data_IF_714836009752
#
_entry.id   IF_714836009752
#
_cell.length_a   1.000
_cell.length_b   1.000
_cell.length_c   1.000
_cell.angle_alpha   90.00
_cell.angle_beta   90.00
_cell.angle_gamma   90.00
#
_symmetry.space_group_name_H-M   'P 1'
#
loop_
_entity.id
_entity.type
_entity.pdbx_description
1 polymer ?
#
# COMPACT_ATOMS: atom_id res chain seq x y z
N UNK A 1 -73.98 11.75 -125.39
CA UNK A 1 -74.42 12.51 -124.42
C UNK A 1 -73.14 13.33 -123.79
N UNK A 2 -72.80 14.27 -125.07
CA UNK A 2 -71.43 15.29 -125.37
C UNK A 2 -72.29 16.53 -123.86
N UNK A 3 -71.41 16.42 -122.65
CA UNK A 3 -70.90 17.61 -121.62
C UNK A 3 -70.43 18.72 -122.41
N UNK A 4 -71.09 19.82 -122.77
CA UNK A 4 -70.25 21.04 -123.15
C UNK A 4 -70.09 21.70 -121.50
N UNK A 5 -68.78 21.52 -121.13
CA UNK A 5 -68.30 22.54 -120.05
C UNK A 5 -68.44 23.93 -120.81
N UNK A 6 -69.09 24.68 -119.66
CA UNK A 6 -69.31 26.02 -119.85
C UNK A 6 -67.70 26.70 -120.06
N UNK A 7 -67.38 27.83 -120.91
CA UNK A 7 -66.30 28.60 -120.77
C UNK A 7 -66.15 29.13 -119.33
N UNK A 8 -66.70 29.28 -118.45
CA UNK A 8 -66.04 29.50 -117.25
C UNK A 8 -65.58 28.41 -116.50
N UNK A 9 -66.03 26.99 -116.84
CA UNK A 9 -65.08 26.01 -116.04
C UNK A 9 -63.71 25.94 -116.42
N UNK A 10 -63.02 26.08 -117.49
CA UNK A 10 -61.81 26.25 -117.87
C UNK A 10 -61.29 27.39 -117.56
N UNK A 11 -61.29 28.94 -117.26
CA UNK A 11 -60.78 30.01 -116.49
C UNK A 11 -60.94 29.37 -114.63
N UNK A 12 -61.48 28.68 -113.90
CA UNK A 12 -61.27 28.50 -112.31
C UNK A 12 -60.30 27.34 -112.60
N UNK A 13 -60.11 26.23 -113.26
CA UNK A 13 -59.50 25.71 -112.51
C UNK A 13 -58.19 25.58 -112.81
N UNK A 14 -57.48 26.48 -112.77
CA UNK A 14 -55.97 26.80 -112.74
C UNK A 14 -56.07 27.52 -111.52
N UNK A 15 -56.83 28.43 -111.04
CA UNK A 15 -57.19 29.39 -109.11
C UNK A 15 -57.26 27.89 -108.75
N UNK A 16 -58.19 26.80 -109.31
CA UNK A 16 -58.61 25.99 -108.15
C UNK A 16 -57.49 24.65 -107.81
N UNK A 17 -56.03 24.71 -108.74
CA UNK A 17 -55.03 24.38 -108.64
C UNK A 17 -54.16 24.88 -107.93
N UNK A 18 -53.96 26.34 -107.81
CA UNK A 18 -53.04 26.80 -107.42
C UNK A 18 -54.01 27.11 -105.74
N UNK A 19 -55.18 27.17 -105.46
CA UNK A 19 -55.58 27.54 -103.87
C UNK A 19 -55.21 26.00 -103.22
N UNK A 20 -55.25 24.93 -104.58
CA UNK A 20 -54.62 23.44 -103.89
C UNK A 20 -53.00 23.74 -103.67
N UNK A 21 -52.49 23.98 -104.35
CA UNK A 21 -50.93 24.11 -104.29
C UNK A 21 -50.76 25.07 -103.08
N UNK A 22 -51.25 26.06 -102.52
CA UNK A 22 -50.99 26.96 -101.69
C UNK A 22 -51.50 26.33 -100.24
N UNK A 23 -52.61 25.63 -100.26
CA UNK A 23 -52.96 25.34 -99.34
C UNK A 23 -52.45 23.91 -98.67
N UNK A 24 -52.06 22.78 -99.76
CA UNK A 24 -50.84 22.14 -99.31
C UNK A 24 -49.65 22.46 -99.01
N UNK A 25 -48.90 23.85 -99.25
CA UNK A 25 -48.03 23.87 -98.91
C UNK A 25 -47.80 24.98 -97.68
N UNK A 26 -49.35 25.22 -97.06
CA UNK A 26 -49.55 25.75 -96.02
C UNK A 26 -49.90 24.97 -95.06
N UNK A 27 -50.34 23.60 -95.51
CA UNK A 27 -50.67 22.46 -94.48
C UNK A 27 -49.36 22.25 -93.97
N UNK A 28 -48.16 22.23 -95.08
CA UNK A 28 -46.83 21.50 -94.55
C UNK A 28 -46.15 22.55 -93.76
N UNK A 29 -45.93 23.94 -94.22
CA UNK A 29 -44.96 24.86 -93.26
C UNK A 29 -46.03 24.88 -91.92
N UNK A 30 -47.46 24.47 -91.55
CA UNK A 30 -47.91 24.34 -90.41
C UNK A 30 -47.72 23.26 -89.77
N UNK A 31 -47.19 21.87 -90.15
CA UNK A 31 -46.92 20.52 -90.00
C UNK A 31 -45.53 20.76 -89.40
N UNK A 32 -44.78 21.23 -90.08
CA UNK A 32 -43.35 21.64 -89.43
C UNK A 32 -43.65 22.29 -88.24
N UNK A 33 -44.01 23.65 -87.57
CA UNK A 33 -44.32 24.21 -86.62
C UNK A 33 -45.06 23.52 -85.50
N UNK A 34 -45.58 22.73 -85.26
CA UNK A 34 -46.46 21.48 -84.70
C UNK A 34 -45.25 20.48 -84.48
N UNK A 35 -44.73 19.67 -84.87
CA UNK A 35 -43.40 19.03 -84.77
C UNK A 35 -42.43 19.94 -84.05
N UNK A 36 -41.98 21.32 -84.30
CA UNK A 36 -41.13 21.86 -83.34
C UNK A 36 -41.82 22.24 -82.26
N UNK A 37 -42.66 22.19 -81.92
CA UNK A 37 -43.67 22.73 -80.45
C UNK A 37 -43.63 21.79 -79.51
N UNK A 38 -43.72 20.68 -80.50
CA UNK A 38 -43.71 19.22 -79.68
C UNK A 38 -42.13 18.87 -79.39
N UNK A 39 -41.31 18.71 -79.89
CA UNK A 39 -39.90 18.63 -80.12
C UNK A 39 -39.90 19.62 -78.59
N UNK A 40 -39.78 20.54 -78.72
CA UNK A 40 -39.64 21.66 -77.51
C UNK A 40 -40.03 21.50 -76.20
N UNK A 41 -41.80 20.85 -76.28
CA UNK A 41 -42.48 20.22 -74.84
C UNK A 41 -41.51 19.26 -74.80
N UNK A 42 -41.14 17.92 -75.63
CA UNK A 42 -40.39 17.09 -75.22
C UNK A 42 -39.10 17.47 -74.63
N UNK A 43 -38.39 18.17 -75.07
CA UNK A 43 -37.14 18.65 -74.44
C UNK A 43 -37.27 19.52 -73.11
N UNK A 44 -38.46 20.55 -73.04
CA UNK A 44 -38.38 20.98 -71.50
C UNK A 44 -39.11 20.13 -70.67
N UNK A 45 -40.00 18.61 -70.87
CA UNK A 45 -40.18 17.62 -70.34
C UNK A 45 -38.78 16.84 -69.91
N UNK A 46 -37.90 16.13 -70.69
CA UNK A 46 -36.66 15.70 -70.36
C UNK A 46 -35.32 16.58 -69.99
N UNK A 47 -35.39 17.84 -69.62
CA UNK A 47 -34.91 18.77 -68.89
C UNK A 47 -35.05 18.77 -67.54
N UNK A 48 -36.43 18.95 -67.07
CA UNK A 48 -37.17 19.08 -66.17
C UNK A 48 -37.26 17.52 -64.98
N UNK A 49 -37.02 16.66 -65.89
CA UNK A 49 -36.95 14.92 -65.17
C UNK A 49 -34.53 15.03 -64.47
N UNK A 50 -34.24 15.70 -65.80
CA UNK A 50 -32.76 15.34 -65.38
C UNK A 50 -32.72 16.56 -64.37
N UNK A 51 -33.04 17.87 -64.22
CA UNK A 51 -33.09 18.60 -63.13
C UNK A 51 -33.65 18.06 -61.77
N UNK A 52 -34.30 17.40 -62.29
CA UNK A 52 -34.65 16.40 -60.49
C UNK A 52 -33.96 15.12 -60.07
N UNK A 53 -33.65 14.92 -61.25
CA UNK A 53 -32.30 13.71 -60.85
C UNK A 53 -31.48 14.71 -60.40
N UNK A 54 -30.74 15.43 -61.03
CA UNK A 54 -29.48 16.28 -60.79
C UNK A 54 -30.15 16.82 -59.36
N UNK A 55 -31.07 17.42 -58.80
CA UNK A 55 -31.30 17.74 -57.51
C UNK A 55 -31.32 16.63 -56.32
N UNK A 56 -32.09 15.57 -56.68
CA UNK A 56 -32.13 14.37 -56.16
C UNK A 56 -30.89 13.83 -55.49
N UNK A 57 -29.67 13.94 -56.35
CA UNK A 57 -28.24 13.48 -56.32
C UNK A 57 -27.40 14.02 -55.82
N UNK A 58 -27.08 15.40 -56.04
CA UNK A 58 -26.46 16.44 -55.85
C UNK A 58 -26.94 17.05 -54.13
N UNK A 59 -28.28 17.58 -53.75
CA UNK A 59 -28.52 18.56 -53.18
C UNK A 59 -29.53 17.30 -51.87
N UNK A 60 -30.39 16.61 -52.47
CA UNK A 60 -31.58 15.88 -51.71
C UNK A 60 -30.99 14.86 -50.63
N UNK A 61 -30.22 14.02 -51.68
CA UNK A 61 -29.55 12.73 -50.93
C UNK A 61 -28.00 13.31 -49.84
N UNK A 62 -27.05 14.28 -50.24
CA UNK A 62 -26.15 14.21 -49.11
C UNK A 62 -27.14 15.22 -47.42
N UNK A 63 -27.99 15.75 -48.31
CA UNK A 63 -28.51 17.03 -46.97
C UNK A 63 -29.29 15.93 -46.30
N UNK A 64 -29.56 15.11 -46.77
CA UNK A 64 -30.63 13.46 -45.74
C UNK A 64 -29.34 12.82 -44.69
N UNK A 65 -28.14 13.16 -45.61
CA UNK A 65 -27.31 11.81 -44.62
C UNK A 65 -26.61 12.75 -43.43
N UNK A 66 -26.16 13.95 -43.67
CA UNK A 66 -26.07 14.75 -42.77
C UNK A 66 -26.75 15.21 -41.57
N UNK A 67 -28.31 15.31 -42.52
CA UNK A 67 -29.75 15.36 -41.32
C UNK A 67 -29.56 13.67 -39.97
N UNK A 68 -29.88 12.74 -41.20
CA UNK A 68 -29.71 11.39 -40.25
C UNK A 68 -28.57 11.48 -39.46
N UNK A 69 -27.23 11.94 -39.55
CA UNK A 69 -25.66 11.98 -38.76
C UNK A 69 -26.49 12.95 -37.01
N UNK A 70 -26.51 14.06 -37.67
CA UNK A 70 -27.02 15.01 -36.91
C UNK A 70 -28.04 14.96 -35.72
N UNK A 71 -28.97 13.76 -36.37
CA UNK A 71 -30.34 13.16 -36.06
C UNK A 71 -29.66 11.94 -34.65
N UNK A 72 -29.11 11.24 -35.33
CA UNK A 72 -28.05 10.36 -34.40
C UNK A 72 -27.11 10.70 -32.56
N UNK A 73 -26.66 11.69 -33.51
CA UNK A 73 -25.70 12.75 -32.06
C UNK A 73 -26.26 13.09 -31.45
N UNK A 74 -27.48 14.01 -31.67
CA UNK A 74 -28.81 14.34 -31.09
C UNK A 74 -29.20 13.34 -29.56
N UNK A 75 -29.47 12.16 -30.18
CA UNK A 75 -29.28 10.80 -29.61
C UNK A 75 -28.32 10.62 -28.45
N UNK A 76 -27.25 10.63 -28.79
CA UNK A 76 -25.82 10.28 -27.85
C UNK A 76 -25.10 8.88 -28.96
N UNK A 77 -25.99 8.74 -30.24
CA UNK A 77 -25.28 7.80 -30.72
C UNK A 77 -24.21 8.39 -31.35
N UNK A 78 -22.72 7.62 -31.65
CA UNK A 78 -21.91 8.16 -32.49
C UNK A 78 -21.53 7.20 -34.05
N UNK A 79 -22.21 7.46 -34.47
CA UNK A 79 -22.12 6.30 -35.72
C UNK A 79 -20.87 6.52 -36.62
N UNK A 80 -20.38 5.25 -37.38
CA UNK A 80 -19.48 5.52 -38.79
C UNK A 80 -19.87 6.54 -39.10
N UNK A 81 -18.78 7.68 -39.62
CA UNK A 81 -19.37 8.53 -40.59
C UNK A 81 -18.35 8.95 -41.49
N UNK A 82 -18.58 8.89 -42.87
CA UNK A 82 -17.61 9.09 -43.81
C UNK A 82 -17.94 10.31 -44.39
N UNK A 83 -17.25 11.01 -44.93
CA UNK A 83 -17.67 12.01 -46.05
C UNK A 83 -17.55 11.30 -47.41
N UNK A 84 -18.35 12.15 -48.33
CA UNK A 84 -18.38 12.03 -50.02
C UNK A 84 -17.44 12.74 -50.64
N UNK A 85 -16.73 12.39 -51.13
CA UNK A 85 -15.90 13.22 -52.07
C UNK A 85 -16.50 13.75 -53.31
N UNK A 86 -17.35 15.06 -52.59
CA UNK A 86 -17.67 16.12 -53.09
C UNK A 86 -16.59 17.51 -53.15
N UNK A 87 -16.11 17.97 -54.49
CA UNK A 87 -15.58 18.77 -54.33
C UNK A 87 -16.15 20.30 -53.86
N UNK A 88 -17.56 20.53 -53.23
CA UNK A 88 -18.63 21.57 -53.22
C UNK A 88 -18.68 21.75 -51.50
N UNK A 89 -19.63 22.83 -51.14
CA UNK A 89 -19.72 22.88 -49.87
C UNK A 89 -20.55 22.17 -49.07
N UNK A 90 -21.60 21.46 -49.70
CA UNK A 90 -21.66 19.91 -48.98
C UNK A 90 -20.63 19.11 -48.57
N UNK A 91 -19.48 18.82 -49.76
CA UNK A 91 -18.55 18.18 -49.03
C UNK A 91 -17.65 18.47 -48.23
N UNK A 92 -17.28 20.03 -48.31
CA UNK A 92 -16.62 20.45 -46.98
C UNK A 92 -17.10 20.32 -45.71
N UNK A 93 -18.33 20.44 -45.67
CA UNK A 93 -19.66 19.90 -44.26
C UNK A 93 -19.61 18.66 -44.01
N UNK A 94 -19.44 17.53 -45.02
CA UNK A 94 -19.22 16.22 -44.41
C UNK A 94 -18.08 15.94 -44.17
N UNK A 95 -16.71 16.44 -44.61
CA UNK A 95 -15.66 16.18 -43.69
C UNK A 95 -15.31 16.97 -42.62
N UNK A 96 -15.89 18.04 -42.44
CA UNK A 96 -15.99 18.78 -41.10
C UNK A 96 -16.53 17.82 -40.17
N UNK A 97 -18.10 17.14 -40.39
CA UNK A 97 -18.72 16.27 -39.62
C UNK A 97 -18.30 15.10 -39.47
N UNK A 98 -17.49 14.60 -40.17
CA UNK A 98 -16.13 13.04 -39.98
C UNK A 98 -15.43 13.51 -39.11
N UNK A 99 -14.82 14.66 -39.55
CA UNK A 99 -13.66 14.97 -38.35
C UNK A 99 -14.33 15.28 -37.11
N UNK A 100 -15.58 15.50 -36.42
CA UNK A 100 -15.74 16.04 -35.58
C UNK A 100 -16.64 14.61 -35.00
N UNK A 101 -17.40 13.58 -35.53
CA UNK A 101 -17.81 12.15 -35.23
C UNK A 101 -16.28 11.81 -34.49
N UNK A 102 -15.23 11.77 -35.04
CA UNK A 102 -14.36 11.06 -34.89
C UNK A 102 -13.71 11.38 -33.78
N UNK A 103 -13.57 12.79 -33.57
CA UNK A 103 -13.35 13.57 -31.87
C UNK A 103 -14.17 12.98 -31.08
N UNK A 104 -15.74 13.24 -31.09
CA UNK A 104 -16.60 12.83 -30.14
C UNK A 104 -16.16 11.09 -29.74
N UNK A 105 -15.75 10.17 -30.76
CA UNK A 105 -15.57 8.55 -30.02
C UNK A 105 -14.10 8.55 -29.56
N UNK A 106 -13.19 9.71 -29.92
CA UNK A 106 -11.90 9.60 -29.09
C UNK A 106 -11.91 10.49 -27.36
N UNK A 107 -12.87 10.94 -27.64
CA UNK A 107 -13.46 11.60 -26.09
C UNK A 107 -14.23 10.03 -25.43
N UNK A 108 -15.01 9.39 -26.17
CA UNK A 108 -15.93 8.65 -25.69
C UNK A 108 -15.24 7.40 -25.37
N UNK A 109 -14.09 7.46 -26.01
CA UNK A 109 -13.20 6.10 -25.65
C UNK A 109 -12.20 6.20 -24.54
N UNK A 110 -11.47 7.66 -24.50
CA UNK A 110 -10.61 7.92 -23.52
C UNK A 110 -11.49 8.23 -22.23
N UNK A 111 -12.84 8.66 -22.34
CA UNK A 111 -13.35 8.50 -20.67
C UNK A 111 -14.05 7.34 -20.19
N UNK A 112 -13.95 6.13 -20.90
CA UNK A 112 -14.34 4.69 -21.06
C UNK A 112 -13.18 4.05 -20.12
N UNK A 113 -11.43 4.30 -20.52
CA UNK A 113 -10.57 3.73 -20.69
C UNK A 113 -10.19 4.45 -18.73
N UNK A 114 -10.79 5.87 -18.37
CA UNK A 114 -10.69 5.86 -17.25
C UNK A 114 -12.01 5.39 -16.61
N UNK A 115 -13.24 5.39 -16.90
CA UNK A 115 -13.87 4.92 -16.32
C UNK A 115 -13.51 3.39 -15.97
N UNK A 116 -12.71 2.56 -16.98
CA UNK A 116 -12.13 1.46 -16.38
C UNK A 116 -10.69 1.04 -15.55
N UNK A 117 -10.44 2.29 -15.25
CA UNK A 117 -9.16 2.63 -14.11
C UNK A 117 -7.93 2.25 -14.49
N UNK A 118 -8.13 2.70 -16.22
CA UNK A 118 -6.53 2.93 -16.97
C UNK A 118 -6.64 4.26 -17.31
N UNK A 119 -5.69 4.79 -16.86
CA UNK A 119 -5.22 6.21 -17.36
C UNK A 119 -3.97 6.54 -18.00
N UNK A 120 -3.62 5.25 -18.57
CA UNK A 120 -2.37 5.41 -19.29
C UNK A 120 -2.61 5.97 -21.21
N UNK A 121 -3.67 6.06 -21.17
CA UNK A 121 -4.49 6.48 -22.22
C UNK A 121 -3.68 8.48 -22.82
N UNK A 122 -3.42 8.64 -23.62
CA UNK A 122 -2.85 10.33 -23.46
C UNK A 122 -4.18 10.62 -25.23
N UNK A 123 -4.60 11.86 -24.60
CA UNK A 123 -5.74 12.87 -24.88
C UNK A 123 -4.89 14.20 -25.48
N UNK A 124 -5.05 13.97 -26.51
CA UNK A 124 -4.29 15.65 -27.12
C UNK A 124 -5.14 16.38 -27.51
N UNK A 125 -5.27 18.03 -27.25
CA UNK A 125 -6.17 18.53 -27.52
C UNK A 125 -5.96 19.28 -28.52
N UNK A 126 -7.54 18.89 -29.36
CA UNK A 126 -7.26 19.67 -31.19
C UNK A 126 -7.32 21.04 -31.45
N UNK A 127 -7.22 21.62 -30.45
CA UNK A 127 -6.77 22.87 -30.62
C UNK A 127 -6.34 23.57 -29.03
N UNK A 128 -6.38 24.89 -28.85
CA UNK A 128 -5.97 25.97 -27.89
C UNK A 128 -7.35 25.88 -27.38
N UNK A 129 -8.48 26.44 -28.26
CA UNK A 129 -9.41 26.55 -27.77
C UNK A 129 -10.31 24.92 -27.69
N UNK A 130 -9.68 24.01 -27.21
CA UNK A 130 -10.41 22.65 -27.00
C UNK A 130 -11.01 22.47 -25.46
N UNK A 131 -12.06 23.09 -25.41
CA UNK A 131 -12.71 23.50 -23.88
C UNK A 131 -12.59 22.07 -23.39
N UNK A 132 -13.22 21.21 -23.83
CA UNK A 132 -13.78 19.84 -23.42
C UNK A 132 -12.50 18.70 -23.45
N UNK A 133 -11.31 19.01 -24.02
CA UNK A 133 -10.43 18.83 -23.87
C UNK A 133 -9.10 19.04 -22.65
N UNK A 134 -9.23 20.62 -22.55
CA UNK A 134 -9.19 21.22 -21.05
C UNK A 134 -9.81 20.14 -20.26
N UNK A 135 -11.10 20.34 -19.90
CA UNK A 135 -11.64 19.28 -18.81
C UNK A 135 -11.44 18.02 -18.78
N UNK A 136 -11.35 17.46 -19.48
CA UNK A 136 -10.76 16.05 -19.85
C UNK A 136 -9.83 15.85 -19.56
N UNK A 137 -8.56 16.42 -19.32
CA UNK A 137 -6.90 16.70 -19.03
C UNK A 137 -6.85 16.42 -17.36
N UNK A 138 -8.00 17.63 -17.35
CA UNK A 138 -7.99 18.04 -15.54
C UNK A 138 -8.57 17.22 -14.89
N UNK A 139 -9.72 16.61 -15.45
CA UNK A 139 -10.30 14.98 -14.72
C UNK A 139 -9.39 14.39 -14.35
N UNK A 140 -8.64 13.85 -15.39
CA UNK A 140 -7.76 12.74 -15.52
C UNK A 140 -6.89 13.02 -14.65
N UNK A 141 -6.12 14.30 -14.40
CA UNK A 141 -5.33 14.45 -13.44
C UNK A 141 -5.84 14.68 -11.76
N UNK A 142 -6.91 15.08 -11.78
CA UNK A 142 -7.75 15.22 -9.92
C UNK A 142 -7.62 13.52 -9.80
N UNK A 143 -8.43 12.71 -10.64
CA UNK A 143 -8.85 11.00 -10.70
C UNK A 143 -7.53 10.14 -10.03
N UNK A 144 -6.42 10.89 -10.61
CA UNK A 144 -4.95 10.14 -10.94
C UNK A 144 -4.27 10.87 -9.44
N UNK A 145 -4.43 11.91 -9.20
CA UNK A 145 -4.13 12.48 -7.69
C UNK A 145 -4.84 11.76 -6.94
N UNK A 146 -5.98 11.94 -6.73
CA UNK A 146 -7.07 11.38 -5.72
C UNK A 146 -6.81 9.82 -5.66
N UNK A 147 -6.78 9.20 -6.49
CA UNK A 147 -6.26 7.51 -6.39
C UNK A 147 -4.76 7.21 -5.80
N UNK A 148 -3.76 8.10 -5.93
CA UNK A 148 -2.74 8.18 -5.86
C UNK A 148 -2.72 8.44 -3.91
N UNK A 149 -3.29 9.21 -3.38
CA UNK A 149 -3.63 9.92 -2.57
C UNK A 149 -4.52 8.67 -1.51
N UNK A 150 -5.78 7.96 -2.14
CA UNK A 150 -6.38 6.74 -1.69
C UNK A 150 -5.40 5.85 -1.08
N UNK A 151 -4.30 5.40 -2.25
CA UNK A 151 -3.40 4.21 -2.29
C UNK A 151 -2.38 4.67 -0.83
N UNK A 152 -2.21 5.91 -0.81
CA UNK A 152 -0.94 5.94 0.17
C UNK A 152 -1.92 5.90 1.80
N UNK A 153 -3.14 6.04 1.78
CA UNK A 153 -3.98 6.63 3.13
C UNK A 153 -4.02 5.64 2.89
N UNK A 154 -4.39 4.48 2.58
CA UNK A 154 -4.75 2.78 2.31
C UNK A 154 -3.70 1.83 3.11
N UNK A 155 -2.68 2.35 2.70
CA UNK A 155 -1.23 1.75 3.08
C UNK A 155 -0.83 2.31 4.58
N UNK A 156 -1.22 3.64 5.00
CA UNK A 156 -0.86 4.01 6.15
C UNK A 156 -1.93 3.39 7.33
N UNK A 157 -3.39 3.38 7.11
CA UNK A 157 -3.96 2.93 7.37
C UNK A 157 -4.06 1.24 7.94
N UNK A 158 -3.35 0.05 7.08
CA UNK A 158 -2.74 -1.17 7.03
C UNK A 158 -1.93 -1.04 7.95
N UNK A 159 -0.60 -0.05 7.93
CA UNK A 159 0.46 -0.18 8.89
C UNK A 159 0.18 0.14 10.47
N UNK A 160 -0.83 1.51 10.47
CA UNK A 160 -1.43 1.87 11.70
C UNK A 160 -2.07 0.55 12.45
N UNK A 161 -2.67 -0.57 11.45
CA UNK A 161 -4.12 -1.10 11.96
C UNK A 161 -3.01 -2.18 12.72
N UNK A 162 -2.39 -2.67 11.82
CA UNK A 162 -0.56 -3.94 11.83
C UNK A 162 -0.16 -3.45 13.15
N UNK A 163 0.32 -2.15 13.36
CA UNK A 163 0.77 -1.79 14.72
C UNK A 163 0.32 -1.86 15.87
N UNK A 164 -0.94 -1.66 15.64
CA UNK A 164 -2.71 -1.73 17.12
C UNK A 164 -2.48 -3.29 17.40
N UNK A 165 -3.06 -3.69 16.43
CA UNK A 165 -3.06 -5.27 16.35
C UNK A 165 -2.05 -6.24 17.07
N UNK A 166 -0.57 -5.84 16.73
CA UNK A 166 0.35 -6.30 17.44
C UNK A 166 0.84 -5.59 18.96
N UNK A 167 0.47 -4.51 19.24
CA UNK A 167 0.89 -3.75 20.67
C UNK A 167 -0.64 -4.54 21.31
N UNK A 168 -1.85 -4.33 20.71
CA UNK A 168 -2.75 -5.38 22.04
C UNK A 168 -2.59 -6.93 21.85
N UNK A 169 -1.27 -7.21 21.21
CA UNK A 169 -1.24 -8.98 21.18
C UNK A 169 -0.14 -9.03 22.27
N UNK A 170 0.59 -8.24 22.11
CA UNK A 170 2.20 -8.53 23.25
C UNK A 170 1.74 -7.95 24.50
N UNK A 171 0.58 -6.82 24.83
CA UNK A 171 0.34 -5.92 25.82
C UNK A 171 -0.53 -7.26 26.93
N UNK A 172 -0.96 -8.51 25.98
CA UNK A 172 -1.48 -9.47 26.43
C UNK A 172 -0.68 -10.48 27.15
N UNK A 173 -0.02 -10.68 25.97
CA UNK A 173 1.78 -11.81 26.68
C UNK A 173 2.54 -10.95 27.77
N UNK A 174 2.66 -10.09 27.90
CA UNK A 174 3.19 -9.54 29.03
C UNK A 174 2.42 -9.56 30.27
N UNK A 175 1.29 -9.64 30.40
CA UNK A 175 0.31 -9.64 31.64
C UNK A 175 0.57 -11.21 31.89
N UNK A 176 0.83 -12.33 31.12
CA UNK A 176 0.62 -13.44 31.21
C UNK A 176 1.82 -14.19 32.16
N UNK A 177 2.93 -13.27 32.03
CA UNK A 177 4.00 -14.26 32.38
C UNK A 177 4.52 -13.16 33.53
N UNK A 178 4.70 -13.78 34.31
CA UNK A 178 4.84 -12.56 35.97
C UNK A 178 5.92 -12.74 36.54
N UNK A 179 6.52 -14.33 36.61
CA UNK A 179 7.91 -14.10 37.61
C UNK A 179 8.87 -15.22 36.87
N UNK A 180 8.69 -15.04 35.66
CA UNK A 180 10.17 -15.87 34.77
C UNK A 180 10.57 -14.38 33.50
N UNK A 181 12.36 -14.27 33.81
CA UNK A 181 12.36 -13.56 32.71
C UNK A 181 12.81 -14.16 31.80
N UNK A 182 13.75 -15.37 31.73
CA UNK A 182 13.75 -16.03 30.49
C UNK A 182 12.51 -16.72 29.79
N UNK A 183 11.69 -16.87 30.57
CA UNK A 183 9.85 -17.58 29.50
C UNK A 183 9.54 -16.37 29.05
N UNK A 184 9.68 -15.26 30.06
CA UNK A 184 9.20 -13.86 29.30
C UNK A 184 9.72 -13.64 27.73
N UNK A 185 11.29 -13.67 27.93
CA UNK A 185 12.04 -13.27 26.84
C UNK A 185 11.92 -14.28 25.84
N UNK A 186 11.98 -15.34 26.00
CA UNK A 186 11.66 -16.54 24.86
C UNK A 186 10.56 -16.24 24.21
N UNK A 187 9.52 -16.23 24.91
CA UNK A 187 7.58 -16.13 24.28
C UNK A 187 7.75 -15.04 23.54
N UNK A 188 8.80 -13.31 24.05
CA UNK A 188 8.31 -12.33 23.66
C UNK A 188 9.10 -12.30 22.49
N UNK A 189 10.20 -12.76 22.12
CA UNK A 189 11.25 -12.97 20.86
C UNK A 189 10.73 -13.93 19.77
N UNK A 190 9.73 -15.14 20.30
CA UNK A 190 9.00 -15.87 19.11
C UNK A 190 8.36 -15.00 18.26
N UNK A 191 7.43 -14.43 19.66
CA UNK A 191 6.34 -14.06 18.43
C UNK A 191 6.77 -13.28 17.65
N UNK A 192 7.56 -12.00 18.42
CA UNK A 192 8.17 -11.06 17.76
C UNK A 192 8.88 -10.85 16.56
N UNK A 193 9.72 -12.19 16.69
CA UNK A 193 10.56 -12.50 15.18
C UNK A 193 9.32 -13.37 14.24
N UNK A 194 8.47 -13.73 14.62
CA UNK A 194 7.20 -14.08 13.62
C UNK A 194 6.57 -13.61 13.56
N UNK A 195 6.45 -12.27 13.73
CA UNK A 195 5.35 -11.10 13.80
C UNK A 195 6.08 -9.80 12.85
N UNK A 196 7.09 -9.93 12.62
CA UNK A 196 7.89 -8.77 11.91
C UNK A 196 8.43 -9.79 10.72
N UNK A 197 8.18 -10.70 11.14
CA UNK A 197 8.98 -11.34 9.59
C UNK A 197 10.61 -11.59 10.05
N UNK A 198 11.41 -10.88 10.85
CA UNK A 198 12.93 -11.49 11.62
C UNK A 198 13.28 -12.47 10.96
N UNK A 199 14.37 -12.90 11.03
CA UNK A 199 15.40 -13.96 10.83
C UNK A 199 15.58 -14.41 12.03
N UNK A 200 16.64 -13.48 12.87
CA UNK A 200 16.95 -13.83 14.49
C UNK A 200 16.80 -12.74 15.67
N UNK A 201 16.45 -13.14 16.45
CA UNK A 201 16.50 -12.08 17.50
C UNK A 201 16.87 -12.33 19.14
N UNK A 202 17.26 -11.29 19.50
CA UNK A 202 17.70 -11.46 20.98
C UNK A 202 17.10 -10.23 22.05
N UNK A 203 17.42 -10.56 23.14
CA UNK A 203 16.96 -9.58 23.84
C UNK A 203 18.18 -9.85 25.17
N UNK A 204 18.83 -8.57 25.50
CA UNK A 204 19.78 -8.16 26.25
C UNK A 204 19.26 -7.20 27.72
N UNK A 205 19.29 -7.69 28.79
CA UNK A 205 18.94 -6.87 30.11
C UNK A 205 20.33 -6.58 30.98
N UNK A 206 20.03 -4.94 31.35
CA UNK A 206 21.41 -4.92 31.84
C UNK A 206 20.93 -5.24 33.11
N UNK A 207 22.70 -5.63 33.79
CA UNK A 207 22.60 -6.15 35.00
C UNK A 207 23.49 -4.66 35.58
N UNK A 208 23.97 -4.82 37.39
CA UNK A 208 24.63 -4.11 37.86
C UNK A 208 26.00 -5.09 37.84
N UNK A 209 27.09 -4.57 38.08
CA UNK A 209 28.16 -5.54 38.45
C UNK A 209 28.29 -5.19 40.04
N UNK A 210 28.53 -6.16 40.79
CA UNK A 210 28.35 -6.62 41.67
C UNK A 210 30.23 -5.85 42.26
N UNK A 211 31.15 -6.37 41.73
CA UNK A 211 32.55 -6.16 41.67
C UNK A 211 32.95 -4.65 41.91
N UNK A 212 32.24 -3.72 40.27
CA UNK A 212 32.53 -2.40 39.60
C UNK A 212 31.84 -1.88 39.20
N UNK A 213 31.77 -0.35 39.36
CA UNK A 213 30.98 0.87 39.34
C UNK A 213 30.51 0.73 37.44
N UNK A 214 29.57 0.13 37.46
CA UNK A 214 29.97 -0.26 36.24
C UNK A 214 28.36 -1.07 35.38
N UNK A 215 27.72 -1.04 34.48
CA UNK A 215 26.19 -1.64 34.14
C UNK A 215 26.91 -2.74 32.92
N UNK A 216 26.28 -3.66 32.47
CA UNK A 216 26.16 -4.77 31.47
C UNK A 216 25.16 -5.34 30.92
N UNK A 217 25.13 -5.13 29.55
CA UNK A 217 23.72 -6.13 29.23
C UNK A 217 24.12 -7.39 29.19
N UNK A 218 23.62 -9.12 29.61
CA UNK A 218 23.62 -9.59 29.18
C UNK A 218 22.53 -10.64 28.52
N UNK A 219 22.94 -11.09 27.88
CA UNK A 219 21.69 -12.13 26.97
C UNK A 219 20.98 -13.32 27.83
N UNK A 220 19.22 -12.20 28.14
CA UNK A 220 18.53 -13.09 28.42
C UNK A 220 17.61 -14.20 27.60
N UNK A 221 17.84 -14.00 26.29
CA UNK A 221 16.69 -14.79 25.40
C UNK A 221 17.41 -14.52 24.07
N UNK A 222 17.38 -15.82 23.53
CA UNK A 222 17.10 -15.97 21.46
C UNK A 222 16.99 -16.30 20.93
N UNK A 223 16.19 -16.48 19.59
CA UNK A 223 15.16 -16.87 19.04
C UNK A 223 16.54 -17.35 17.80
N UNK A 224 16.19 -18.58 16.74
CA UNK A 224 17.04 -18.53 16.18
C UNK A 224 18.57 -18.31 16.48
N UNK A 225 18.91 -18.34 17.09
CA UNK A 225 20.31 -17.96 17.38
C UNK A 225 21.11 -19.28 17.48
N UNK A 226 22.20 -19.40 17.09
CA UNK A 226 23.40 -20.71 17.28
C UNK A 226 23.44 -20.94 18.89
N UNK A 227 22.96 -22.06 19.38
CA UNK A 227 23.25 -21.67 20.69
C UNK A 227 24.48 -22.62 21.50
N UNK A 228 24.93 -23.30 21.12
CA UNK A 228 26.73 -23.34 21.18
C UNK A 228 27.76 -22.29 21.41
N UNK A 229 27.40 -21.35 21.17
CA UNK A 229 28.57 -20.54 21.43
C UNK A 229 28.49 -18.75 22.04
N UNK A 230 26.99 -19.04 22.43
CA UNK A 230 26.54 -17.43 22.83
C UNK A 230 25.81 -17.18 24.02
N UNK A 231 25.88 -18.67 24.22
CA UNK A 231 25.05 -18.27 25.51
C UNK A 231 25.82 -17.87 27.18
N UNK A 232 26.66 -16.96 27.15
CA UNK A 232 27.25 -16.57 28.19
C UNK A 232 27.98 -15.31 27.59
N UNK A 233 27.47 -14.21 26.61
CA UNK A 233 28.09 -13.09 26.15
C UNK A 233 27.53 -12.16 27.02
N UNK A 234 28.10 -11.19 27.78
CA UNK A 234 27.47 -10.17 28.15
C UNK A 234 28.98 -8.65 27.48
N UNK A 235 27.83 -7.52 27.62
CA UNK A 235 28.38 -6.60 25.94
C UNK A 235 28.43 -5.55 27.56
N UNK A 236 29.93 -5.07 27.97
CA UNK A 236 29.48 -3.37 28.62
C UNK A 236 28.50 -2.38 27.79
N UNK A 237 28.11 -1.23 28.41
CA UNK A 237 28.01 -0.56 28.15
C UNK A 237 28.70 0.58 26.86
N UNK A 238 28.33 0.89 25.55
CA UNK A 238 29.47 1.20 24.72
C UNK A 238 30.32 0.13 23.63
N UNK A 239 30.04 -0.93 24.33
CA UNK A 239 30.63 -1.89 23.63
C UNK A 239 29.72 -2.84 22.44
N UNK A 240 30.08 -3.31 21.26
CA UNK A 240 29.65 -3.37 20.04
C UNK A 240 28.53 -2.82 19.64
N UNK A 241 28.15 -3.10 18.76
CA UNK A 241 26.03 -2.36 18.66
C UNK A 241 24.92 -2.17 19.93
N UNK A 242 25.05 -3.17 20.26
CA UNK A 242 24.40 -3.75 21.12
C UNK A 242 24.62 -2.51 22.68
N UNK A 243 25.65 -2.32 23.00
CA UNK A 243 26.29 -1.56 24.00
C UNK A 243 25.99 -0.11 23.78
N UNK A 244 26.49 -0.25 22.21
CA UNK A 244 26.17 1.76 22.32
C UNK A 244 24.26 2.10 22.09
N UNK A 245 23.75 0.98 21.27
CA UNK A 245 22.34 1.39 21.05
C UNK A 245 22.49 1.68 22.92
N UNK A 246 22.35 1.18 23.86
CA UNK A 246 22.78 1.70 25.34
C UNK A 246 22.77 3.16 25.51
N UNK A 247 24.24 3.39 25.19
CA UNK A 247 24.53 4.72 25.37
C UNK A 247 23.39 5.61 24.97
N UNK A 248 23.40 5.53 23.10
CA UNK A 248 22.80 6.66 22.74
C UNK A 248 21.35 6.60 23.16
N UNK A 249 21.19 5.86 23.79
CA UNK A 249 19.09 5.51 23.99
C UNK A 249 18.40 6.22 22.82
N UNK A 250 19.05 5.34 21.92
CA UNK A 250 18.18 6.03 20.37
C UNK A 250 18.16 4.43 19.70
N UNK A 251 17.31 4.11 18.54
CA UNK A 251 17.28 2.84 17.95
C UNK A 251 18.07 3.09 17.13
N UNK A 252 19.14 1.54 16.84
CA UNK A 252 20.07 1.64 15.59
C UNK A 252 19.40 0.70 14.74
N UNK A 253 19.25 0.94 13.62
CA UNK A 253 19.06 0.35 12.01
C UNK A 253 20.19 0.66 11.38
N UNK A 254 20.51 -0.65 10.82
CA UNK A 254 21.72 -0.46 10.14
C UNK A 254 21.49 -1.87 8.57
N UNK A 255 21.40 -1.44 7.14
CA UNK A 255 21.30 -2.13 6.43
C UNK A 255 22.56 -2.63 5.40
N UNK A 256 23.84 -1.84 6.34
CA UNK A 256 25.22 -2.27 5.28
C UNK A 256 26.08 -2.66 6.56
N UNK A 257 26.30 -3.59 6.74
CA UNK A 257 26.74 -4.77 7.80
C UNK A 257 27.88 -5.16 6.88
N UNK A 258 29.13 -5.13 7.63
CA UNK A 258 30.93 -5.28 6.99
C UNK A 258 30.56 -6.86 7.19
N UNK A 259 31.25 -7.53 6.17
CA UNK A 259 31.59 -9.22 5.91
C UNK A 259 31.88 -9.78 7.17
N UNK A 260 31.07 -10.49 7.76
CA UNK A 260 31.78 -11.63 8.50
C UNK A 260 31.34 -10.84 10.21
N UNK A 261 30.77 -10.14 10.05
CA UNK A 261 30.10 -9.49 11.62
C UNK A 261 29.27 -10.47 12.27
N UNK A 262 27.84 -11.04 11.34
CA UNK A 262 27.51 -12.15 11.74
C UNK A 262 27.05 -13.19 10.62
N UNK A 263 26.67 -14.34 11.38
CA UNK A 263 26.24 -15.15 10.37
C UNK A 263 24.76 -16.09 10.37
N UNK A 264 23.95 -15.81 9.99
CA UNK A 264 22.44 -17.05 10.45
C UNK A 264 22.70 -18.39 9.86
N UNK A 265 22.28 -19.49 10.66
CA UNK A 265 22.88 -20.72 10.09
C UNK A 265 21.58 -21.20 10.04
N UNK A 266 21.71 -22.09 9.06
CA UNK A 266 20.75 -23.02 8.59
C UNK A 266 21.40 -24.62 8.58
N UNK A 267 20.87 -25.60 8.99
CA UNK A 267 21.16 -27.54 8.56
C UNK A 267 21.95 -27.62 7.17
N UNK A 268 21.40 -26.11 6.18
CA UNK A 268 21.40 -26.50 4.84
C UNK A 268 22.83 -25.43 4.51
N UNK A 269 23.00 -24.60 4.95
CA UNK A 269 24.13 -23.25 4.95
C UNK A 269 24.04 -21.85 5.89
N UNK A 270 25.28 -21.00 5.40
CA UNK A 270 25.28 -19.93 6.59
C UNK A 270 24.78 -19.26 5.78
N UNK A 271 24.43 -17.93 6.07
CA UNK A 271 23.84 -16.08 4.84
C UNK A 271 24.09 -15.34 6.14
N UNK A 272 24.17 -13.98 5.99
CA UNK A 272 24.59 -12.72 6.30
C UNK A 272 23.80 -11.99 6.37
N UNK A 273 23.22 -11.60 7.37
CA UNK A 273 21.74 -10.49 7.45
C UNK A 273 22.23 -9.58 6.59
N UNK A 274 21.36 -8.75 6.15
CA UNK A 274 20.98 -7.39 5.42
C UNK A 274 21.09 -6.61 6.41
N UNK A 275 20.19 -6.23 7.43
CA UNK A 275 19.72 -5.29 7.86
C UNK A 275 19.50 -6.33 9.62
N UNK A 276 20.43 -5.22 10.65
CA UNK A 276 20.24 -5.37 11.97
C UNK A 276 19.46 -3.99 12.50
N UNK A 277 18.50 -4.24 13.32
CA UNK A 277 17.44 -3.36 14.65
C UNK A 277 17.97 -3.18 15.48
N UNK A 278 18.32 -2.42 16.95
CA UNK A 278 18.95 -2.37 18.08
C UNK A 278 17.97 -1.44 18.40
N UNK A 279 17.27 -2.02 19.72
CA UNK A 279 16.37 -0.84 20.12
C UNK A 279 16.37 -1.15 21.51
N UNK A 280 16.74 0.33 22.15
CA UNK A 280 16.99 0.67 23.62
C UNK A 280 15.71 0.50 24.15
N UNK A 281 15.49 -0.38 25.50
CA UNK A 281 14.07 -0.86 26.27
C UNK A 281 14.64 0.12 27.58
N UNK A 282 13.63 1.07 27.88
CA UNK A 282 13.96 2.30 28.61
C UNK A 282 13.01 2.28 29.27
N UNK A 283 12.99 2.73 30.66
CA UNK A 283 11.99 4.02 31.68
C UNK A 283 12.86 4.49 32.31
N UNK A 284 11.76 5.72 32.34
CA UNK A 284 12.61 6.79 33.12
C UNK A 284 13.81 7.32 33.01
N UNK A 285 14.34 7.19 31.47
CA UNK A 285 15.67 7.17 30.92
C UNK A 285 16.87 6.54 31.30
N UNK A 286 16.49 5.46 32.18
CA UNK A 286 17.03 4.06 32.54
C UNK A 286 17.01 3.04 30.97
N UNK A 287 18.23 2.85 30.97
CA UNK A 287 18.57 1.24 29.92
C UNK A 287 18.10 -0.33 30.64
N UNK A 288 16.68 -0.36 30.79
CA UNK A 288 16.72 -1.88 31.30
C UNK A 288 17.31 -2.96 30.10
N UNK A 289 17.34 -2.63 28.95
CA UNK A 289 17.97 -3.97 27.97
C UNK A 289 17.75 -3.39 26.59
N UNK A 290 18.00 -4.25 25.75
CA UNK A 290 18.33 -4.23 24.48
C UNK A 290 17.39 -4.93 23.42
N UNK A 291 16.37 -4.56 22.72
CA UNK A 291 16.04 -5.92 21.60
C UNK A 291 17.04 -5.91 20.29
N UNK A 292 17.40 -6.93 20.04
CA UNK A 292 18.14 -6.97 18.34
C UNK A 292 17.64 -7.84 17.66
N UNK A 293 17.10 -7.95 16.90
CA UNK A 293 16.51 -7.85 15.72
C UNK A 293 17.63 -7.94 14.16
N UNK A 294 17.65 -9.12 13.28
CA UNK A 294 18.67 -9.30 12.37
C UNK A 294 17.58 -10.09 11.51
N UNK A 295 17.79 -9.20 9.74
CA UNK A 295 16.97 -10.14 8.49
C UNK A 295 18.18 -10.40 7.74
N UNK A 296 17.48 -11.00 6.59
CA UNK A 296 18.35 -11.54 5.86
C UNK A 296 17.29 -10.14 4.74
N UNK A 297 16.50 -9.68 4.53
CA UNK A 297 15.92 -8.51 3.91
C UNK A 297 16.21 -7.04 4.46
N UNK A 298 15.12 -6.35 4.06
CA UNK A 298 15.41 -4.73 5.01
C UNK A 298 14.00 -4.83 6.01
N UNK A 299 14.07 -4.78 6.94
CA UNK A 299 12.90 -4.32 7.88
C UNK A 299 12.24 -2.95 7.59
N UNK A 300 10.71 -2.82 6.97
CA UNK A 300 9.97 -2.15 6.92
C UNK A 300 9.66 -0.55 7.99
N UNK A 301 9.80 0.40 7.70
CA UNK A 301 9.76 1.63 8.82
C UNK A 301 8.86 1.50 9.73
N UNK A 302 7.49 1.50 9.17
CA UNK A 302 6.45 1.00 10.21
C UNK A 302 6.73 -0.70 11.10
N UNK A 303 7.66 -1.58 10.65
CA UNK A 303 7.76 -2.54 11.57
C UNK A 303 8.68 -2.26 12.36
N UNK A 304 9.87 -1.29 12.25
CA UNK A 304 10.50 -0.07 13.01
C UNK A 304 9.86 0.64 14.42
N UNK A 305 9.56 1.16 13.87
CA UNK A 305 8.10 2.16 14.88
C UNK A 305 7.54 0.99 15.66
N UNK A 306 6.66 0.08 15.43
CA UNK A 306 6.18 -0.54 16.09
C UNK A 306 7.38 -1.72 17.03
N UNK A 307 8.45 -2.05 17.04
CA UNK A 307 9.50 -2.37 17.51
C UNK A 307 10.08 -1.38 18.57
N UNK A 308 9.99 -0.27 18.52
CA UNK A 308 10.34 1.28 19.14
C UNK A 308 9.11 1.12 19.94
N UNK A 309 7.81 1.26 19.86
CA UNK A 309 6.36 1.28 20.47
C UNK A 309 6.63 0.07 21.56
N UNK A 310 6.81 -1.19 21.18
CA UNK A 310 6.95 -2.82 21.90
C UNK A 310 7.53 -2.40 23.07
N UNK A 311 9.07 -1.55 22.46
CA UNK A 311 9.96 -1.80 24.02
C UNK A 311 9.13 -0.95 25.06
N UNK A 312 8.97 0.38 24.26
CA UNK A 312 8.24 1.01 25.42
C UNK A 312 7.46 0.55 25.98
N UNK A 313 6.44 -0.30 25.93
CA UNK A 313 5.35 -1.65 26.21
C UNK A 313 5.80 -2.11 27.08
N UNK A 314 7.27 -2.89 26.86
CA UNK A 314 8.22 -4.34 27.85
C UNK A 314 8.68 -3.18 28.50
N UNK A 315 9.13 -2.06 28.66
CA UNK A 315 10.16 -1.40 29.52
C UNK A 315 9.06 -2.11 30.98
N UNK A 316 8.36 -1.31 31.37
CA UNK A 316 7.28 -1.07 32.38
C UNK A 316 7.25 -2.80 32.84
N UNK A 317 6.99 -3.67 32.03
CA UNK A 317 6.52 -5.45 32.57
C UNK A 317 8.30 -5.97 32.59
N UNK A 318 9.32 -5.66 32.36
CA UNK A 318 10.52 -5.63 32.27
C UNK A 318 10.72 -5.16 33.73
N UNK A 319 10.58 -4.02 34.13
CA UNK A 319 11.33 -3.66 35.86
C UNK A 319 10.27 -4.25 36.59
N UNK A 320 9.05 -4.29 35.96
CA UNK A 320 8.23 -5.17 37.43
C UNK A 320 8.74 -6.68 37.64
N UNK A 321 9.24 -7.27 36.20
CA UNK A 321 9.79 -8.94 36.50
C UNK A 321 10.88 -8.71 37.34
N UNK A 322 11.81 -7.78 36.90
CA UNK A 322 13.32 -7.69 37.71
C UNK A 322 13.43 -7.14 38.80
N UNK A 323 12.52 -6.44 39.60
CA UNK A 323 11.97 -6.24 40.78
C UNK A 323 11.49 -6.83 41.74
N UNK A 324 10.22 -7.71 41.24
CA UNK A 324 10.46 -9.03 42.05
C UNK A 324 11.10 -10.11 41.93
N UNK A 325 11.96 -10.23 40.86
CA UNK A 325 13.03 -11.44 41.24
C UNK A 325 14.68 -10.58 42.05
N UNK A 326 14.68 -9.53 42.38
CA UNK A 326 15.61 -8.38 43.26
C UNK A 326 15.04 -8.78 44.57
N UNK A 327 13.99 -9.21 44.79
CA UNK A 327 12.90 -8.97 46.07
C UNK A 327 12.89 -10.38 46.73
N UNK A 328 12.55 -11.11 45.78
CA UNK A 328 12.88 -12.53 46.01
C UNK A 328 14.34 -13.30 46.51
N UNK A 329 15.28 -12.88 45.64
CA UNK A 329 16.96 -12.74 46.15
C UNK A 329 16.71 -12.34 47.31
N UNK A 330 16.52 -11.20 47.58
CA UNK A 330 17.00 -10.52 48.71
C UNK A 330 16.32 -11.20 49.71
N UNK A 331 14.71 -12.11 49.87
CA UNK A 331 14.57 -12.45 50.95
C UNK A 331 14.91 -13.71 51.53
N UNK A 332 15.11 -14.28 50.03
CA UNK A 332 16.31 -15.84 50.42
C UNK A 332 17.18 -15.34 51.20
N UNK A 333 17.88 -14.12 50.58
CA UNK A 333 19.40 -13.72 51.84
C UNK A 333 19.09 -13.32 52.93
N UNK A 334 17.99 -12.56 53.06
CA UNK A 334 17.87 -12.23 54.40
C UNK A 334 17.07 -13.65 55.15
N UNK A 335 16.19 -14.48 54.47
CA UNK A 335 16.20 -16.23 55.23
C UNK A 335 17.27 -16.52 55.66
N UNK A 336 18.52 -16.85 54.48
CA UNK A 336 19.85 -17.79 55.12
C UNK A 336 20.41 -16.67 56.33
N UNK A 337 20.60 -15.12 56.44
CA UNK A 337 21.07 -14.84 57.33
C UNK A 337 20.55 -15.08 59.01
N UNK A 338 19.05 -14.95 58.66
CA UNK A 338 18.49 -15.58 60.03
C UNK A 338 18.65 -16.98 60.34
N UNK A 339 18.42 -17.82 59.74
CA UNK A 339 19.12 -19.05 59.65
C UNK A 339 20.29 -19.50 60.48
N UNK A 340 21.19 -18.89 60.19
CA UNK A 340 22.60 -18.84 60.25
C UNK A 340 22.90 -18.14 61.39
N UNK A 341 22.25 -16.49 62.06
CA UNK A 341 22.11 -16.19 63.52
C UNK A 341 21.65 -17.25 64.36
N UNK A 342 20.07 -17.53 63.70
CA UNK A 342 19.94 -18.49 64.98
C UNK A 342 20.43 -19.82 65.40
N UNK A 343 21.43 -20.16 64.49
CA UNK A 343 21.76 -21.32 64.56
C UNK A 343 23.59 -20.98 65.73
N UNK A 344 24.05 -19.67 65.03
CA UNK A 344 25.06 -18.86 65.94
C UNK A 344 24.44 -18.74 67.78
N UNK A 345 22.90 -18.49 68.01
CA UNK A 345 22.34 -18.25 68.95
C UNK A 345 22.54 -19.86 70.06
N UNK A 346 21.79 -20.73 69.39
CA UNK A 346 21.69 -21.55 69.83
C UNK A 346 23.13 -22.64 70.36
N UNK A 347 24.28 -22.17 69.66
CA UNK A 347 25.53 -22.55 69.51
C UNK A 347 26.59 -21.64 70.66
N UNK A 348 25.66 -20.14 71.20
CA UNK A 348 25.84 -19.32 72.04
C UNK A 348 25.33 -20.00 73.37
N UNK A 349 24.21 -20.03 73.53
CA UNK A 349 23.57 -20.74 74.85
C UNK A 349 24.20 -22.16 75.13
N UNK A 350 24.56 -22.76 74.47
CA UNK A 350 25.28 -23.94 74.79
C UNK A 350 26.30 -24.03 75.52
N UNK A 351 27.24 -22.73 74.66
CA UNK A 351 28.95 -22.36 75.30
C UNK A 351 28.47 -21.59 76.90
N UNK A 352 26.89 -20.76 76.90
CA UNK A 352 26.74 -20.36 77.91
C UNK A 352 27.29 -21.44 79.08
N UNK A 353 25.52 -22.30 79.00
CA UNK A 353 25.81 -23.85 79.44
C UNK A 353 26.55 -24.46 79.84
N UNK A 354 27.64 -24.21 79.27
CA UNK A 354 29.13 -25.64 79.28
C UNK A 354 29.70 -24.34 80.27
N UNK A 355 29.72 -23.54 80.41
CA UNK A 355 30.43 -22.26 81.16
C UNK A 355 29.91 -22.22 82.66
N UNK A 356 28.25 -22.41 82.57
CA UNK A 356 27.82 -22.19 84.35
C UNK A 356 28.03 -23.71 84.46
N UNK A 357 27.95 -24.92 83.92
CA UNK A 357 28.18 -26.67 84.72
C UNK A 357 29.55 -26.31 85.31
N UNK A 358 30.79 -26.09 84.39
CA UNK A 358 32.19 -25.73 84.61
C UNK A 358 32.08 -24.77 86.00
N UNK A 359 31.76 -23.72 85.97
CA UNK A 359 31.81 -22.73 87.10
C UNK A 359 30.89 -23.96 88.44
N UNK A 360 30.17 -24.85 88.21
CA UNK A 360 29.49 -25.06 89.28
C UNK A 360 30.55 -26.38 89.71
N UNK A 361 30.75 -27.13 88.30
CA UNK A 361 31.89 -28.30 88.90
C UNK A 361 32.79 -27.66 89.50
N UNK A 362 33.21 -26.11 89.46
CA UNK A 362 34.54 -25.27 90.05
C UNK A 362 34.67 -25.60 91.38
N UNK A 363 33.35 -24.68 91.86
CA UNK A 363 32.60 -24.55 93.02
C UNK A 363 32.63 -25.27 94.32
N UNK A 364 31.78 -26.65 93.16
CA UNK A 364 31.33 -28.06 94.13
C UNK A 364 32.90 -28.68 94.65
N UNK A 365 34.46 -28.44 93.48
CA UNK A 365 35.18 -29.34 93.77
C UNK A 365 35.64 -28.32 94.81
N UNK A 366 35.87 -27.21 95.03
CA UNK A 366 36.51 -25.93 96.36
C UNK A 366 35.86 -26.38 97.30
N UNK A 367 34.24 -26.20 97.28
CA UNK A 367 33.44 -26.70 98.56
C UNK A 367 33.86 -28.07 99.21
N UNK A 368 34.44 -29.39 98.29
CA UNK A 368 35.17 -30.78 98.78
C UNK A 368 36.03 -30.79 99.36
N UNK A 369 37.24 -29.63 98.83
CA UNK A 369 38.81 -29.62 98.84
C UNK A 369 38.62 -29.03 100.17
N UNK A 370 37.69 -27.57 100.68
CA UNK A 370 37.37 -27.55 102.17
C UNK A 370 37.41 -27.99 103.10
N UNK A 371 36.15 -28.64 102.13
CA UNK A 371 35.57 -30.16 103.75
C UNK A 371 36.82 -31.04 104.21
N UNK A 372 37.65 -31.54 103.29
CA UNK A 372 38.69 -32.47 103.36
C UNK A 372 39.51 -32.03 104.13
N UNK A 373 39.67 -30.72 103.81
CA UNK A 373 41.03 -29.96 104.27
C UNK A 373 40.49 -29.93 106.26
N UNK A 374 38.64 -29.21 106.10
CA UNK A 374 38.48 -29.36 107.62
C UNK A 374 38.67 -30.34 108.48
N UNK A 375 38.15 -31.47 107.95
CA UNK A 375 38.38 -33.27 108.03
C UNK A 375 39.65 -33.09 108.88
N UNK A 376 40.71 -32.95 107.79
CA UNK A 376 42.51 -32.99 108.28
C UNK A 376 42.73 -32.26 109.20
N UNK A 377 42.06 -31.22 109.25
CA UNK A 377 42.16 -30.17 110.99
C UNK A 377 41.58 -30.88 111.87
N UNK A 378 40.53 -31.44 112.00
CA UNK A 378 39.90 -32.12 112.78
C UNK A 378 40.34 -33.26 113.31
N UNK A 379 40.94 -34.35 112.72
CA UNK A 379 41.77 -35.70 112.50
C UNK A 379 43.13 -35.46 113.33
N UNK A 380 43.79 -34.25 113.58
CA UNK A 380 45.01 -33.69 113.92
C UNK A 380 45.02 -33.35 115.29
N UNK A 381 44.09 -32.69 115.92
CA UNK A 381 43.82 -32.78 117.08
C UNK A 381 43.36 -34.07 118.20
#
# INVERSE_FOLDING_TARGET
MKLRFSFTFKILLPYLALAALFFIIFLSEFQQGLTLIAWLAAAGVFLSILLGIFYKLWIKKPLNRIRKLVVQLARGHIPEFKASPSGDELGDLELSLEKHVGNLRDIAAFTRSMSTGDFTGRYEKLSNEDELGVALISLKGSLMGSMKDSESRRREEENRTWTAQGLAMFSTLFREVEDNLEDLSRTLLKELVNYTEADVGALFITQDDEEGDGQFLEICGSYAFDREKFIHRSFRFGEGLTGRAAVEREPIYITDLPPGYMKIRSGLGEDVPSSILLVPVMLDNNVLGVIELASLGEIPSHQVDFVCQLAEALATTLAKVQANLRTKILFEQTKKQAEELASQENVFKQNVQKLEKAQEKSASREAALLKEIESLQKGSS
#
